data_IF_291108696268
#
_entry.id   IF_291108696268
#
_cell.length_a   1.000
_cell.length_b   1.000
_cell.length_c   1.000
_cell.angle_alpha   90.00
_cell.angle_beta   90.00
_cell.angle_gamma   90.00
#
_symmetry.space_group_name_H-M   'P 1'
#
loop_
_entity.id
_entity.type
_entity.pdbx_description
1 polymer ?
#
# COMPACT_ATOMS: atom_id res chain seq x y z
N UNK A 1 9.92 -6.42 17.23
CA UNK A 1 9.87 -7.13 16.68
C UNK A 1 9.43 -7.35 15.69
N UNK A 2 9.01 -7.63 15.60
CA UNK A 2 9.37 -8.01 14.49
C UNK A 2 9.16 -7.44 13.17
N UNK A 3 9.83 -7.42 12.72
CA UNK A 3 9.71 -6.59 11.45
C UNK A 3 9.38 -7.72 10.16
N UNK A 4 7.66 -7.76 10.45
CA UNK A 4 7.03 -8.75 9.63
C UNK A 4 7.00 -7.87 8.22
N UNK A 5 8.17 -8.86 7.35
CA UNK A 5 7.72 -8.26 5.78
C UNK A 5 7.07 -8.58 4.83
N UNK A 6 5.67 -7.76 5.33
CA UNK A 6 4.22 -7.83 4.25
C UNK A 6 4.58 -8.64 3.21
N UNK A 7 5.45 -7.72 2.39
CA UNK A 7 6.08 -7.86 1.16
C UNK A 7 6.27 -8.79 1.06
N UNK A 8 7.51 -9.47 1.09
CA UNK A 8 8.00 -10.83 1.07
C UNK A 8 6.95 -12.00 1.53
N UNK A 9 5.87 -12.08 2.32
CA UNK A 9 4.81 -12.78 2.46
C UNK A 9 3.88 -13.19 1.11
N UNK A 10 3.39 -11.95 0.86
CA UNK A 10 2.57 -11.41 -0.11
C UNK A 10 2.88 -12.25 -1.11
N UNK A 11 4.50 -11.61 -1.66
CA UNK A 11 5.10 -12.23 -2.77
C UNK A 11 5.01 -13.91 -2.91
N UNK A 12 5.78 -14.46 -1.72
CA UNK A 12 5.75 -15.80 -1.43
C UNK A 12 4.39 -16.80 -2.00
N UNK A 13 3.13 -16.02 -1.32
CA UNK A 13 1.94 -16.73 -1.53
C UNK A 13 1.60 -16.40 -2.94
N UNK A 14 1.54 -15.26 -3.49
CA UNK A 14 0.80 -14.73 -4.37
C UNK A 14 1.47 -14.25 -5.95
N UNK A 15 2.72 -14.53 -5.43
CA UNK A 15 3.77 -13.94 -6.71
C UNK A 15 4.07 -14.93 -7.75
N UNK A 16 3.83 -16.65 -7.51
CA UNK A 16 3.99 -17.60 -8.80
C UNK A 16 2.74 -17.55 -9.49
N UNK A 17 1.41 -16.97 -8.93
CA UNK A 17 0.07 -17.32 -9.15
C UNK A 17 0.42 -16.00 -10.23
N UNK A 18 0.46 -15.21 -9.71
CA UNK A 18 -0.12 -13.60 -9.93
C UNK A 18 1.08 -12.46 -9.97
N UNK A 19 2.07 -12.86 -11.30
CA UNK A 19 3.13 -11.91 -11.20
C UNK A 19 3.05 -10.71 -11.39
N UNK A 20 1.93 -10.14 -12.27
CA UNK A 20 1.67 -8.95 -12.13
C UNK A 20 1.22 -8.39 -11.35
N UNK A 21 1.00 -8.72 -9.59
CA UNK A 21 0.61 -8.04 -8.87
C UNK A 21 1.74 -6.81 -8.91
N UNK A 22 1.27 -5.26 -8.18
CA UNK A 22 1.73 -4.38 -7.99
C UNK A 22 1.76 -3.70 -6.63
N UNK A 23 3.24 -2.97 -6.15
CA UNK A 23 3.10 -2.80 -4.63
C UNK A 23 3.28 -1.00 -4.95
N UNK A 24 3.25 0.06 -3.80
CA UNK A 24 3.87 0.81 -4.10
C UNK A 24 5.30 1.28 -3.90
N UNK A 25 6.02 1.84 -4.25
CA UNK A 25 7.55 1.58 -3.82
C UNK A 25 8.04 2.81 -2.48
N UNK A 26 8.53 2.29 -1.84
CA UNK A 26 8.27 3.02 -0.08
C UNK A 26 7.28 2.91 0.57
N UNK A 27 6.65 2.04 0.44
CA UNK A 27 5.25 2.11 1.31
C UNK A 27 5.08 0.99 1.98
N UNK A 28 5.94 0.24 1.55
CA UNK A 28 5.51 -1.57 2.15
C UNK A 28 5.15 -1.40 3.73
N UNK A 29 5.63 -0.50 4.56
CA UNK A 29 5.36 -0.30 5.84
C UNK A 29 3.67 -0.13 6.42
N UNK A 30 2.98 0.29 5.05
CA UNK A 30 1.80 0.86 5.29
C UNK A 30 1.03 -0.64 4.88
N UNK A 31 1.46 -1.69 4.03
CA UNK A 31 0.62 -2.55 3.86
C UNK A 31 -0.08 -3.31 4.77
N UNK A 32 -1.38 -3.41 4.95
CA UNK A 32 -2.21 -4.07 5.65
C UNK A 32 -2.89 -5.85 5.15
N UNK A 33 -2.55 -6.33 4.30
CA UNK A 33 -3.12 -7.01 3.72
C UNK A 33 -3.36 -7.20 1.69
N UNK A 34 -4.41 -8.16 2.12
CA UNK A 34 -4.68 -8.56 0.26
C UNK A 34 -5.93 -8.65 -0.01
N UNK A 35 -6.17 -7.74 -0.61
CA UNK A 35 -7.91 -8.13 -0.54
C UNK A 35 -8.37 -8.78 -2.28
N UNK A 36 -9.06 -9.44 -2.34
CA UNK A 36 -9.63 -10.03 -3.46
C UNK A 36 -10.51 -9.64 -4.18
N UNK A 37 -10.44 -8.69 -5.37
CA UNK A 37 -11.04 -8.13 -6.40
C UNK A 37 -11.61 -8.84 -7.44
N UNK A 38 -12.57 -9.45 -8.13
CA UNK A 38 -12.74 -10.02 -9.30
C UNK A 38 -12.16 -11.11 -9.42
N UNK A 39 -11.48 -11.60 -8.32
CA UNK A 39 -10.53 -12.97 -8.40
C UNK A 39 -9.16 -12.75 -8.58
N UNK A 40 -9.06 -11.19 -8.78
CA UNK A 40 -7.32 -10.56 -8.86
C UNK A 40 -6.17 -10.33 -7.00
N UNK A 41 -5.75 -10.73 -6.31
CA UNK A 41 -5.23 -10.36 -5.15
C UNK A 41 -4.57 -8.84 -5.43
N UNK A 42 -5.05 -7.79 -4.72
CA UNK A 42 -4.87 -6.46 -4.61
C UNK A 42 -4.34 -6.19 -3.84
N UNK A 43 -3.05 -5.81 -3.39
CA UNK A 43 -2.03 -5.40 -2.32
C UNK A 43 -2.80 -4.33 -1.69
N UNK A 44 -3.35 -4.17 -0.31
CA UNK A 44 -4.09 -3.47 0.86
C UNK A 44 -3.11 -2.47 1.68
N UNK A 45 -2.94 -1.06 1.19
CA UNK A 45 -2.59 -0.51 2.19
C UNK A 45 -3.42 0.21 3.16
N UNK A 46 -2.76 1.31 4.01
CA UNK A 46 -3.91 2.04 5.20
C UNK A 46 -3.48 2.92 5.21
N UNK A 47 -4.29 4.44 5.20
CA UNK A 47 -3.94 5.62 4.67
C UNK A 47 -3.39 5.94 5.79
N UNK A 48 -3.89 5.76 7.47
CA UNK A 48 -2.84 5.89 8.59
C UNK A 48 -1.71 5.29 8.44
N UNK A 49 -1.05 4.33 7.64
CA UNK A 49 0.38 4.03 7.91
C UNK A 49 0.85 4.75 6.85
N UNK A 50 0.16 4.88 6.04
CA UNK A 50 0.99 5.67 4.55
C UNK A 50 1.48 7.02 5.34
N UNK A 51 0.41 7.86 6.20
CA UNK A 51 0.68 9.28 6.74
C UNK A 51 1.62 9.01 7.57
N UNK A 52 1.75 7.95 8.48
CA UNK A 52 2.87 7.56 9.25
C UNK A 52 4.11 7.48 8.63
N UNK A 53 4.32 6.72 7.28
CA UNK A 53 5.57 6.98 6.97
C UNK A 53 6.15 8.01 6.19
N UNK A 54 5.43 8.56 5.62
CA UNK A 54 5.35 9.68 5.01
C UNK A 54 6.61 11.14 5.80
N UNK A 55 5.59 11.00 7.14
CA UNK A 55 5.99 12.38 8.60
C UNK A 55 7.78 11.82 9.03
N UNK A 56 7.47 9.89 9.30
CA UNK A 56 8.90 9.50 9.44
C UNK A 56 10.06 10.13 8.40
N UNK A 57 9.46 10.35 6.90
CA UNK A 57 10.59 11.29 5.88
C UNK A 57 10.92 12.44 6.26
N UNK A 58 10.00 12.53 6.89
CA UNK A 58 10.65 14.09 7.36
C UNK A 58 9.27 15.41 7.42
N UNK A 59 8.02 14.74 6.48
CA UNK A 59 6.83 15.47 5.97
C UNK A 59 6.29 15.95 7.12
N UNK A 60 5.66 17.38 6.91
CA UNK A 60 4.81 17.77 7.98
C UNK A 60 3.35 16.87 7.70
N UNK A 61 2.78 17.04 9.03
CA UNK A 61 1.10 16.41 8.71
C UNK A 61 0.66 16.54 7.67
N UNK A 62 0.52 18.12 7.00
CA UNK A 62 -0.88 18.70 6.23
C UNK A 62 0.17 18.44 5.32
N UNK A 63 1.47 18.54 5.01
CA UNK A 63 2.11 17.90 3.89
C UNK A 63 2.26 16.52 3.31
N UNK A 64 2.41 15.76 3.82
CA UNK A 64 2.08 14.08 4.02
C UNK A 64 0.80 14.03 3.31
N UNK A 65 -0.26 14.60 4.22
CA UNK A 65 -1.62 14.56 3.81
C UNK A 65 -2.22 14.72 2.37
N UNK A 66 -1.42 16.14 1.74
CA UNK A 66 -1.42 16.69 0.39
C UNK A 66 -0.71 15.45 -0.36
N UNK A 67 0.63 14.92 -0.20
CA UNK A 67 1.28 14.67 -0.92
C UNK A 67 0.17 12.73 -1.28
N UNK A 68 0.01 12.19 -0.13
CA UNK A 68 -0.82 11.17 -0.33
C UNK A 68 -2.03 11.47 -1.60
N UNK A 69 -2.72 12.73 -1.25
CA UNK A 69 -4.19 12.99 -2.05
C UNK A 69 -3.53 13.05 -3.19
N UNK A 70 -2.34 13.52 -3.47
CA UNK A 70 -2.38 13.94 -5.06
C UNK A 70 -1.59 12.87 -5.59
N UNK A 71 -0.83 11.86 -5.26
CA UNK A 71 0.23 11.27 -5.76
C UNK A 71 0.11 9.54 -5.42
N UNK A 72 -1.12 9.45 -4.48
CA UNK A 72 -1.03 7.75 -3.88
C UNK A 72 -2.42 7.57 -4.10
N UNK A 73 -3.15 8.45 -3.31
CA UNK A 73 -4.81 7.86 -3.83
C UNK A 73 -5.17 8.28 -5.43
N UNK A 74 -5.87 7.52 -5.74
CA UNK A 74 -6.61 8.00 -7.29
C UNK A 74 -5.49 7.12 -8.51
N UNK A 75 -4.43 6.51 -7.98
CA UNK A 75 -3.51 6.35 -8.89
C UNK A 75 -4.08 5.22 -9.77
N UNK A 76 -4.19 5.19 -10.88
CA UNK A 76 -4.40 3.86 -11.17
C UNK A 76 -3.37 3.29 -12.32
N UNK A 77 -3.37 1.67 -12.21
CA UNK A 77 -1.96 1.45 -12.80
C UNK A 77 -2.59 -0.04 -13.20
N UNK A 78 -3.52 -0.03 -13.45
CA UNK A 78 -4.13 -1.44 -14.57
C UNK A 78 -5.28 -2.58 -13.41
N UNK A 79 -5.00 -3.69 -13.61
CA UNK A 79 -6.24 -4.08 -12.93
C UNK A 79 -5.67 -4.93 -11.51
N UNK A 80 -4.62 -4.48 -11.42
CA UNK A 80 -3.54 -4.81 -9.79
C UNK A 80 -3.25 -3.45 -9.25
N UNK A 81 -4.08 -2.84 -10.09
CA UNK A 81 -4.05 -1.57 -8.89
C UNK A 81 -3.94 -1.36 -7.64
N UNK A 82 -3.19 -1.41 -6.54
CA UNK A 82 -3.17 -1.49 -4.91
C UNK A 82 -3.89 -0.60 -4.82
N UNK A 83 -5.15 -1.27 -3.79
CA UNK A 83 -6.23 -0.75 -2.55
C UNK A 83 -5.67 0.43 -1.46
N UNK A 84 -6.34 1.22 -1.13
CA UNK A 84 -6.45 2.32 -0.19
C UNK A 84 -7.31 2.31 1.00
N UNK A 85 -7.72 1.77 2.13
CA UNK A 85 -8.49 2.00 2.83
C UNK A 85 -8.16 3.43 3.55
N UNK A 86 -9.05 4.12 3.78
CA UNK A 86 -8.68 5.38 4.64
C UNK A 86 -9.72 5.01 5.88
N UNK A 87 -8.31 4.81 6.88
CA UNK A 87 -8.65 3.90 8.22
C UNK A 87 -8.28 5.54 9.20
N UNK A 88 -8.29 6.68 8.87
CA UNK A 88 -7.77 8.20 9.52
C UNK A 88 -9.05 8.48 10.20
N UNK A 89 -9.83 7.95 10.34
CA UNK A 89 -11.21 8.13 11.40
C UNK A 89 -11.64 7.55 12.31
#
# INVERSE_FOLDING_TARGET
MSNHDMRAEIECIYGDEFPGMMFMDGLDSAIIGVAVVNGNPLVTYSTEKILDNLVDRGMGFDEAREFMMFNILGAFMGEFTPLVIDDLF
#
